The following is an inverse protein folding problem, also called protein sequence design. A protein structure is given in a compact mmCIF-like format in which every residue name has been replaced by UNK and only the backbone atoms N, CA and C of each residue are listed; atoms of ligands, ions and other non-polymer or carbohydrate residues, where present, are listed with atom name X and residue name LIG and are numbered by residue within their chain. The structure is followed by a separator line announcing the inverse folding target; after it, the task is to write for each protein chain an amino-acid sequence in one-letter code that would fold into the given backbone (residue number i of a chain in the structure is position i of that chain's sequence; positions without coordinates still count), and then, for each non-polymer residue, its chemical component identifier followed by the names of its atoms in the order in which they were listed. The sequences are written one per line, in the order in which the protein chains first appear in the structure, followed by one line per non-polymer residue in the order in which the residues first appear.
data_IF_233293908144
#
_entry.id   IF_233293908144
#
_cell.length_a   1.000
_cell.length_b   1.000
_cell.length_c   1.000
_cell.angle_alpha   90.00
_cell.angle_beta   90.00
_cell.angle_gamma   90.00
#
_symmetry.space_group_name_H-M   'P 1'
#
loop_
_entity.id
_entity.type
_entity.pdbx_description
1 polymer ?
#
# COMPACT_ATOMS: atom_id res chain seq x y z
N UNK A 1 5.86 8.77 -9.33
CA UNK A 1 5.31 7.97 -8.27
C UNK A 1 6.64 7.65 -7.55
N UNK A 2 7.95 6.92 -7.61
CA UNK A 2 8.85 6.72 -7.30
C UNK A 2 9.36 7.99 -6.56
N UNK A 3 10.53 8.96 -7.45
CA UNK A 3 10.71 10.44 -7.07
C UNK A 3 10.05 11.04 -6.11
N UNK A 4 8.62 10.68 -5.81
CA UNK A 4 7.79 11.30 -4.93
C UNK A 4 7.78 10.84 -3.37
N UNK A 5 8.60 9.33 -3.41
CA UNK A 5 8.62 8.84 -2.19
C UNK A 5 9.90 8.31 -1.58
N UNK A 6 10.90 9.11 -2.70
CA UNK A 6 12.34 8.77 -2.61
C UNK A 6 12.53 9.10 -0.95
N UNK A 7 11.89 10.39 -0.04
CA UNK A 7 12.08 10.93 0.94
C UNK A 7 11.22 10.24 2.26
N UNK A 8 10.44 9.55 1.61
CA UNK A 8 9.99 8.41 2.90
C UNK A 8 10.15 7.25 3.21
N UNK A 9 10.35 6.80 5.01
CA UNK A 9 10.49 5.20 5.91
C UNK A 9 10.13 4.49 4.85
N UNK A 10 11.23 3.38 3.98
CA UNK A 10 11.13 2.49 3.42
C UNK A 10 11.16 1.30 4.91
N UNK A 11 10.05 0.89 5.23
CA UNK A 11 9.81 -0.46 5.44
C UNK A 11 9.38 -1.64 5.37
N UNK A 12 9.60 -2.76 5.90
CA UNK A 12 9.28 -4.01 6.05
C UNK A 12 8.39 -4.16 7.33
N UNK A 13 7.01 -5.30 6.25
CA UNK A 13 6.12 -6.14 7.00
C UNK A 13 6.12 -7.57 6.71
N UNK A 14 6.32 -8.00 7.82
CA UNK A 14 6.00 -9.58 7.76
C UNK A 14 4.32 -9.63 8.14
N UNK A 15 3.55 -10.34 7.05
CA UNK A 15 2.14 -10.47 7.28
C UNK A 15 1.90 -11.87 7.28
N UNK A 16 0.96 -12.34 8.12
CA UNK A 16 0.46 -13.79 8.11
C UNK A 16 -1.07 -13.47 7.39
N UNK A 17 -1.29 -14.27 6.14
CA UNK A 17 -2.03 -14.22 5.81
C UNK A 17 -2.89 -15.89 6.17
N UNK A 18 -4.04 -15.60 6.22
CA UNK A 18 -5.39 -16.50 6.40
C UNK A 18 -6.20 -16.73 5.43
N UNK A 19 -6.08 -17.53 4.35
CA UNK A 19 -7.01 -17.77 3.21
C UNK A 19 -8.16 -19.37 3.78
N UNK A 20 -9.22 -19.17 3.61
CA UNK A 20 -10.53 -20.03 4.69
C UNK A 20 -9.90 -21.34 3.92
N UNK A 21 -9.45 -22.62 4.40
CA UNK A 21 -8.98 -23.73 4.17
C UNK A 21 -7.86 -24.07 3.45
N UNK A 22 -6.96 -23.33 3.83
CA UNK A 22 -5.31 -23.13 3.59
C UNK A 22 -4.55 -23.04 4.04
N UNK A 23 -3.27 -23.65 4.29
CA UNK A 23 -2.33 -23.08 5.37
C UNK A 23 -2.19 -22.02 5.05
N UNK A 24 -1.61 -21.57 7.09
CA UNK A 24 -1.28 -19.96 7.16
C UNK A 24 -0.26 -19.26 6.04
N UNK A 25 -0.27 -18.67 5.11
CA UNK A 25 1.15 -18.25 4.09
C UNK A 25 1.80 -17.00 4.65
N UNK A 26 3.03 -16.84 5.42
CA UNK A 26 3.72 -15.74 5.86
C UNK A 26 4.20 -15.12 4.74
N UNK A 27 4.39 -13.62 4.40
CA UNK A 27 4.77 -13.03 3.33
C UNK A 27 5.56 -11.90 4.21
N UNK A 28 6.80 -11.71 3.00
CA UNK A 28 7.30 -10.24 3.69
C UNK A 28 6.86 -9.31 2.24
N UNK A 29 6.32 -8.05 3.41
CA UNK A 29 6.14 -7.14 2.11
C UNK A 29 7.13 -5.86 2.58
N UNK A 30 8.05 -5.20 1.05
CA UNK A 30 8.74 -4.38 2.24
C UNK A 30 8.27 -2.94 0.88
N UNK A 31 8.13 -1.45 1.61
CA UNK A 31 8.04 -0.75 0.76
C UNK A 31 7.68 0.66 1.49
N UNK A 32 7.36 1.58 0.82
CA UNK A 32 6.76 2.77 1.56
C UNK A 32 5.59 3.30 2.62
N UNK A 33 5.81 4.05 3.65
CA UNK A 33 5.09 4.08 4.28
C UNK A 33 4.47 5.42 3.91
N UNK A 34 2.80 5.64 3.25
CA UNK A 34 2.53 6.12 2.69
C UNK A 34 2.21 7.55 3.27
N UNK A 35 1.73 7.20 4.73
CA UNK A 35 1.37 8.38 6.12
C UNK A 35 2.59 9.60 6.24
N UNK A 36 3.90 8.82 6.35
CA UNK A 36 4.92 10.13 5.68
C UNK A 36 4.97 11.09 4.29
N UNK A 37 4.88 10.61 3.45
CA UNK A 37 4.14 11.48 2.41
C UNK A 37 2.86 12.60 2.15
N UNK A 38 1.88 11.99 3.10
CA UNK A 38 0.78 12.26 3.22
C UNK A 38 0.78 13.31 4.07
N UNK A 39 1.70 13.23 5.24
CA UNK A 39 2.21 14.49 6.23
C UNK A 39 2.38 15.59 5.61
N UNK A 40 3.11 15.83 4.38
CA UNK A 40 3.43 16.84 3.65
C UNK A 40 2.13 17.49 2.94
N UNK A 41 1.38 16.77 2.30
CA UNK A 41 0.38 17.00 1.78
C UNK A 41 -0.72 17.74 2.23
N UNK A 42 -1.06 17.70 3.42
CA UNK A 42 -2.30 18.36 4.55
C UNK A 42 -2.58 19.92 3.79
N UNK A 43 -4.10 20.12 3.93
CA UNK A 43 -4.94 19.35 4.05
C UNK A 43 -5.58 18.22 2.90
N UNK A 44 -5.87 17.17 3.80
CA UNK A 44 -6.47 16.56 2.02
C UNK A 44 -7.48 15.81 2.92
N UNK A 45 -8.87 15.11 2.12
CA UNK A 45 -10.02 14.42 2.41
C UNK A 45 -9.89 12.49 2.47
N UNK A 46 -9.21 12.63 1.37
CA UNK A 46 -9.02 10.88 0.67
C UNK A 46 -7.97 11.07 -0.30
N UNK A 47 -7.41 9.28 -0.38
CA UNK A 47 -5.95 9.30 -1.36
C UNK A 47 -6.54 8.36 -2.07
N UNK A 48 -6.53 8.18 -3.67
CA UNK A 48 -6.25 7.37 -4.68
C UNK A 48 -5.79 6.43 -4.82
N UNK A 49 -6.06 5.48 -5.20
CA UNK A 49 -5.28 4.89 -5.76
C UNK A 49 -5.19 3.65 -7.27
N UNK A 50 -4.93 4.16 -8.38
CA UNK A 50 -5.01 3.75 -9.47
C UNK A 50 -3.88 2.56 -9.95
N UNK A 51 -4.67 1.47 -10.13
CA UNK A 51 -4.35 -0.06 -10.89
C UNK A 51 -4.32 0.21 -12.37
N UNK A 52 -3.26 -0.87 -12.76
CA UNK A 52 -3.18 -0.75 -14.01
C UNK A 52 -4.20 -1.33 -14.77
N UNK A 53 -5.12 -2.20 -14.44
CA UNK A 53 -6.54 -2.83 -14.79
C UNK A 53 -7.41 -2.03 -14.95
N UNK A 54 -7.54 -0.95 -14.50
CA UNK A 54 -8.20 0.26 -14.42
C UNK A 54 -9.31 0.21 -12.59
N UNK A 55 -8.89 -0.60 -11.90
CA UNK A 55 -9.17 -0.73 -10.35
C UNK A 55 -8.65 0.81 -9.84
N UNK A 56 -9.70 1.46 -8.83
CA UNK A 56 -9.26 2.23 -8.38
C UNK A 56 -9.80 2.26 -6.76
N UNK A 57 -9.21 2.43 -6.01
CA UNK A 57 -9.16 2.07 -4.36
C UNK A 57 -9.06 3.32 -3.74
N UNK A 58 -9.78 3.72 -2.45
CA UNK A 58 -9.37 4.94 -2.14
C UNK A 58 -9.20 4.80 -0.46
N UNK A 59 -9.41 5.54 -0.05
CA UNK A 59 -8.26 5.68 1.46
C UNK A 59 -8.90 7.16 1.98
N UNK A 60 -9.54 7.33 2.93
CA UNK A 60 -10.06 8.26 3.94
C UNK A 60 -8.63 8.80 4.19
N UNK A 61 -8.81 10.27 5.01
CA UNK A 61 -7.75 10.69 5.64
C UNK A 61 -7.31 9.77 7.16
N UNK A 62 -8.52 9.82 7.44
CA UNK A 62 -7.93 8.41 9.06
C UNK A 62 -7.41 6.98 8.45
N UNK A 63 -7.53 7.00 7.50
CA UNK A 63 -7.20 5.14 7.08
C UNK A 63 -5.51 5.51 6.61
N UNK A 64 -5.72 6.36 5.60
CA UNK A 64 -4.12 7.11 5.22
C UNK A 64 -3.29 7.17 5.43
N UNK A 65 -3.45 7.77 7.04
CA UNK A 65 -2.98 8.19 8.34
C UNK A 65 -2.47 6.76 9.21
N UNK A 66 -3.00 5.59 9.20
CA UNK A 66 -2.73 4.70 9.69
C UNK A 66 -1.25 3.81 9.07
N UNK A 67 -1.20 2.87 9.93
CA UNK A 67 0.32 2.07 9.19
C UNK A 67 -0.61 1.17 7.78
N UNK A 68 0.02 2.59 6.59
CA UNK A 68 -0.44 1.64 5.12
C UNK A 68 0.72 1.86 4.16
N UNK A 69 1.09 0.79 3.84
CA UNK A 69 2.07 0.47 3.08
C UNK A 69 1.99 0.40 1.58
N UNK A 70 2.88 1.27 0.47
CA UNK A 70 3.05 1.20 -0.54
C UNK A 70 4.22 0.10 -1.02
N UNK A 71 3.61 -1.12 -1.02
CA UNK A 71 4.90 -2.43 -1.35
C UNK A 71 5.23 -2.79 -2.70
N UNK A 72 6.74 -2.57 -2.88
CA UNK A 72 7.46 -2.86 -4.36
C UNK A 72 8.17 -4.15 -4.14
N UNK A 73 8.20 -4.67 -3.13
CA UNK A 73 8.87 -5.89 -2.83
C UNK A 73 7.86 -7.28 -2.11
N UNK A 74 7.73 -8.43 -2.49
CA UNK A 74 7.20 -9.54 -1.70
C UNK A 74 8.60 -10.74 -1.48
N UNK A 75 8.65 -10.80 -0.23
CA UNK A 75 9.83 -11.58 0.04
C UNK A 75 10.74 -12.08 -0.59
N UNK A 76 11.47 -10.09 -0.53
CA UNK A 76 12.60 -9.83 -1.55
C UNK A 76 12.19 -9.70 -2.91
N UNK A 77 11.70 -10.34 -3.61
CA UNK A 77 11.07 -9.80 -4.79
C UNK A 77 10.20 -8.21 -5.52
N UNK A 78 11.23 -7.55 -6.53
CA UNK A 78 10.36 -6.98 -6.64
C UNK A 78 8.93 -7.14 -7.22
N UNK A 79 7.95 -6.34 -7.06
CA UNK A 79 7.09 -6.59 -7.73
C UNK A 79 7.36 -6.17 -9.43
N UNK A 80 6.52 -6.90 -10.16
CA UNK A 80 6.71 -6.16 -11.84
C UNK A 80 5.02 -5.98 -12.10
N UNK A 81 5.40 -4.67 -12.23
CA UNK A 81 3.66 -3.90 -12.81
C UNK A 81 3.72 -2.74 -11.94
N UNK A 82 4.63 -2.42 -10.72
CA UNK A 82 4.45 -1.09 -9.88
C UNK A 82 4.32 -1.98 -8.54
N UNK A 83 2.95 -0.76 -7.84
CA UNK A 83 3.28 -1.13 -6.62
C UNK A 83 2.17 -2.03 -5.90
N UNK A 84 1.74 -2.32 -4.79
CA UNK A 84 0.72 -3.29 -4.00
C UNK A 84 0.29 -2.39 -2.73
N UNK A 85 -1.40 -1.84 -2.50
CA UNK A 85 -1.87 -1.54 -1.57
C UNK A 85 -1.24 -2.48 -0.35
N UNK A 86 -0.84 -2.09 0.77
CA UNK A 86 -0.41 -3.20 2.34
C UNK A 86 -1.23 -2.69 3.74
N UNK A 87 -2.11 -3.26 3.58
CA UNK A 87 -3.03 -2.58 4.75
C UNK A 87 -2.75 -3.71 6.12
N UNK A 88 -1.95 -3.75 7.16
CA UNK A 88 -1.79 -4.58 7.93
C UNK A 88 -3.40 -5.26 8.84
N UNK A 89 -3.90 -4.16 9.17
CA UNK A 89 -5.47 -3.97 9.99
C UNK A 89 -6.05 -5.03 8.90
N UNK A 90 -6.15 -5.36 7.50
CA UNK A 90 -6.78 -5.88 7.17
C UNK A 90 -6.21 -6.87 6.78
N UNK A 91 -6.34 -8.05 7.41
CA UNK A 91 -5.63 -9.94 7.76
C UNK A 91 -6.25 -10.69 6.23
N UNK A 92 -7.81 -9.95 5.79
CA UNK A 92 -8.15 -11.00 4.63
C UNK A 92 -7.47 -10.57 3.15
N UNK A 93 -6.23 -9.52 3.54
CA UNK A 93 -5.88 -8.56 1.95
C UNK A 93 -7.00 -8.18 1.07
N UNK A 94 -8.73 -8.00 1.59
CA UNK A 94 -9.57 -7.67 0.40
C UNK A 94 -9.36 -6.52 0.07
N UNK A 95 -9.02 -5.56 0.94
CA UNK A 95 -8.48 -3.88 0.55
C UNK A 95 -7.41 -3.89 -0.23
N UNK A 96 -6.39 -4.86 -0.15
CA UNK A 96 -4.96 -4.71 -1.05
C UNK A 96 -5.06 -4.45 -2.63
N UNK A 97 -4.99 -3.40 -3.05
CA UNK A 97 -5.20 -3.14 -4.30
C UNK A 97 -3.58 -3.32 -5.30
N UNK A 98 -3.61 -3.93 -6.05
CA UNK A 98 -2.09 -4.43 -6.51
C UNK A 98 -2.48 -3.93 -8.00
N UNK A 99 -1.18 -3.84 -8.61
CA UNK A 99 -0.43 -3.12 -9.85
C UNK A 99 -0.42 -1.54 -9.77
N UNK A 100 -0.78 -0.72 -8.66
CA UNK A 100 -0.66 0.42 -8.71
C UNK A 100 0.56 1.01 -9.41
N UNK A 101 -0.19 1.82 -10.44
CA UNK A 101 0.70 2.88 -10.74
C UNK A 101 0.46 4.40 -10.73
N UNK A 102 -0.54 4.94 -10.17
CA UNK A 102 -0.73 6.11 -9.48
C UNK A 102 -1.30 6.04 -8.08
N UNK A 103 -0.63 7.22 -7.72
CA UNK A 103 -1.75 7.64 -6.32
C UNK A 103 -1.47 9.46 -6.23
N UNK A 104 -3.21 9.46 -6.11
CA UNK A 104 -3.86 10.64 -6.14
C UNK A 104 -4.11 11.82 -4.92
N UNK A 105 -3.62 12.66 -3.99
CA UNK A 105 -4.24 13.10 -3.04
C UNK A 105 -5.28 14.01 -3.23
N UNK A 106 -6.78 13.43 -2.78
CA UNK A 106 -8.08 14.92 -3.17
C UNK A 106 -7.92 15.36 -1.65
N UNK A 107 -8.51 16.85 -2.30
CA UNK A 107 -8.40 18.02 -1.41
C UNK A 107 -9.96 18.42 -0.43
#
# INVERSE_FOLDING_TARGET
MTDELKDCKRLEYTLTKKASGKPEEVHSYEGYMISDYLKTKKPFKRVEFYAEDGFVFALSESEACKEVLLADKVDGNELIGGFTLVIPSDLTSRRWCKYIREMRVIE
#
